data_IF_690320026649
#
_entry.id   IF_690320026649
#
_cell.length_a   1.000
_cell.length_b   1.000
_cell.length_c   1.000
_cell.angle_alpha   90.00
_cell.angle_beta   90.00
_cell.angle_gamma   90.00
#
_symmetry.space_group_name_H-M   'P 1'
#
loop_
_entity.id
_entity.type
_entity.pdbx_description
1 polymer ?
#
# COMPACT_ATOMS: atom_id res chain seq x y z
N UNK A 1 14.85 -3.12 -17.02
CA UNK A 1 14.57 -3.96 -15.61
C UNK A 1 14.36 -5.26 -15.11
N UNK A 2 15.51 -5.93 -14.84
CA UNK A 2 15.20 -7.90 -14.79
C UNK A 2 14.73 -7.82 -13.54
N UNK A 3 13.19 -8.43 -13.29
CA UNK A 3 12.92 -8.84 -11.91
C UNK A 3 13.39 -9.98 -11.89
N UNK A 4 14.67 -10.34 -11.35
CA UNK A 4 15.55 -11.68 -11.06
C UNK A 4 14.19 -12.69 -10.45
N UNK A 5 14.38 -14.01 -10.67
CA UNK A 5 13.07 -15.00 -10.10
C UNK A 5 13.02 -15.55 -8.58
N UNK A 6 13.67 -15.36 -7.76
CA UNK A 6 14.42 -16.18 -7.26
C UNK A 6 14.47 -15.49 -5.73
N UNK A 7 14.26 -14.24 -5.66
CA UNK A 7 13.68 -13.58 -4.36
C UNK A 7 12.41 -12.67 -3.86
N UNK A 8 11.28 -13.46 -4.67
CA UNK A 8 9.85 -12.97 -4.25
C UNK A 8 9.11 -13.46 -3.71
N UNK A 9 9.29 -15.25 -3.88
CA UNK A 9 8.43 -15.99 -3.24
C UNK A 9 8.56 -15.70 -1.95
N UNK A 10 10.11 -16.04 -1.02
CA UNK A 10 9.66 -16.20 0.88
C UNK A 10 9.46 -14.54 1.27
N UNK A 11 9.84 -13.01 0.84
CA UNK A 11 9.18 -12.21 0.97
C UNK A 11 8.08 -12.09 0.79
N UNK A 12 7.19 -12.73 -0.38
CA UNK A 12 5.93 -12.81 -0.38
C UNK A 12 5.16 -13.53 0.68
N UNK A 13 5.23 -14.54 0.90
CA UNK A 13 5.08 -15.48 1.88
C UNK A 13 5.43 -14.57 3.34
N UNK A 14 6.37 -14.29 3.32
CA UNK A 14 6.11 -13.42 4.95
C UNK A 14 5.11 -12.16 4.97
N UNK A 15 4.97 -11.69 4.01
CA UNK A 15 4.08 -10.25 3.71
C UNK A 15 2.56 -10.73 3.58
N UNK A 16 2.10 -12.58 3.01
CA UNK A 16 1.19 -13.13 3.19
C UNK A 16 0.59 -13.59 4.28
N UNK A 17 1.40 -13.90 5.29
CA UNK A 17 1.78 -14.33 6.32
C UNK A 17 0.66 -13.28 7.69
N UNK A 18 1.39 -11.95 7.29
CA UNK A 18 1.13 -10.78 7.79
C UNK A 18 -0.02 -10.48 8.08
N UNK A 19 -0.61 -10.61 6.63
CA UNK A 19 -2.08 -10.38 6.10
C UNK A 19 -3.04 -11.77 6.89
N UNK A 20 -2.73 -12.80 6.68
CA UNK A 20 -3.16 -13.57 7.22
C UNK A 20 -3.64 -13.79 8.53
N UNK A 21 -2.85 -13.67 9.75
CA UNK A 21 -2.52 -12.89 10.89
C UNK A 21 -3.59 -11.81 11.05
N UNK A 22 -3.36 -10.57 10.97
CA UNK A 22 -4.29 -9.73 10.66
C UNK A 22 -5.40 -9.92 10.51
N UNK A 23 -5.93 -10.63 9.73
CA UNK A 23 -7.26 -11.21 8.99
C UNK A 23 -7.72 -11.68 10.16
N UNK A 24 -7.09 -13.01 11.01
CA UNK A 24 -7.37 -13.95 11.51
C UNK A 24 -7.96 -13.14 12.84
N UNK A 25 -7.16 -11.72 13.41
CA UNK A 25 -7.57 -10.57 14.52
C UNK A 25 -8.60 -10.10 14.56
N UNK A 26 -8.89 -9.63 13.14
CA UNK A 26 -9.95 -9.36 12.80
C UNK A 26 -11.84 -9.74 12.70
N UNK A 27 -11.86 -11.54 12.36
CA UNK A 27 -12.74 -12.19 12.48
C UNK A 27 -13.53 -11.71 13.82
N UNK A 28 -14.90 -12.09 12.93
CA UNK A 28 -15.76 -12.49 12.34
C UNK A 28 -15.62 -11.59 11.10
N UNK A 29 -14.78 -10.52 11.16
CA UNK A 29 -15.25 -9.00 9.95
C UNK A 29 -14.05 -9.06 8.36
N UNK A 30 -14.35 -8.78 7.30
CA UNK A 30 -13.04 -8.84 6.13
C UNK A 30 -12.02 -7.68 6.78
N UNK A 31 -11.03 -7.81 5.88
CA UNK A 31 -10.08 -6.70 6.52
C UNK A 31 -10.60 -5.71 5.45
N UNK A 32 -11.26 -5.92 4.40
CA UNK A 32 -12.33 -4.99 3.25
C UNK A 32 -12.66 -4.10 4.39
N UNK A 33 -13.44 -4.28 5.35
CA UNK A 33 -14.27 -3.55 5.77
C UNK A 33 -13.77 -2.86 7.85
N UNK A 34 -12.12 -3.31 7.29
CA UNK A 34 -11.47 -2.72 8.14
C UNK A 34 -11.96 -0.62 8.87
N UNK A 35 -12.06 0.07 9.55
CA UNK A 35 -12.15 1.31 9.72
C UNK A 35 -10.21 1.91 11.13
N UNK A 36 -10.66 2.80 10.47
CA UNK A 36 -8.82 3.48 11.42
C UNK A 36 -9.18 3.12 12.79
N UNK A 37 -9.73 3.49 13.50
CA UNK A 37 -9.87 2.57 14.50
C UNK A 37 -9.46 1.53 15.20
N UNK A 38 -9.95 0.52 14.01
CA UNK A 38 -9.82 -1.08 14.10
C UNK A 38 -7.86 -1.27 14.29
N UNK A 39 -7.11 -0.20 13.33
CA UNK A 39 -6.20 -0.76 12.73
C UNK A 39 -4.87 -0.67 14.00
N UNK A 40 -5.16 -0.14 15.34
CA UNK A 40 -4.08 -0.35 16.37
C UNK A 40 -4.44 -1.62 16.85
N UNK A 41 -4.89 -2.38 16.63
CA UNK A 41 -6.03 -3.67 16.93
C UNK A 41 -4.92 -4.63 16.01
N UNK A 42 -5.02 -4.72 14.49
CA UNK A 42 -5.28 -5.34 13.29
C UNK A 42 -4.01 -5.19 12.44
N UNK A 43 -3.71 -4.24 12.35
CA UNK A 43 -2.69 -3.44 11.25
C UNK A 43 -1.10 -4.12 11.76
N UNK A 44 -0.47 -4.68 13.06
CA UNK A 44 0.70 -4.48 13.73
C UNK A 44 1.51 -6.13 13.03
N UNK A 45 0.56 -7.27 12.63
CA UNK A 45 1.44 -7.90 12.17
C UNK A 45 1.64 -7.53 10.33
N UNK A 46 0.71 -6.96 9.53
CA UNK A 46 1.05 -6.47 8.58
C UNK A 46 2.68 -5.57 8.18
N UNK A 47 2.37 -4.35 9.40
CA UNK A 47 3.71 -3.39 9.62
C UNK A 47 4.87 -4.15 10.73
N UNK A 48 5.04 -5.34 10.76
CA UNK A 48 5.73 -6.12 11.00
C UNK A 48 6.40 -7.22 10.28
N UNK A 49 5.77 -7.85 9.45
CA UNK A 49 6.22 -8.04 8.32
C UNK A 49 6.89 -7.55 7.04
N UNK A 50 6.29 -6.52 7.00
CA UNK A 50 6.95 -5.24 6.25
C UNK A 50 8.46 -4.37 6.61
N UNK A 51 8.25 -4.67 7.83
CA UNK A 51 9.70 -3.71 8.34
C UNK A 51 10.86 -5.46 8.67
N UNK A 52 10.28 -6.49 8.55
CA UNK A 52 11.25 -8.12 8.66
C UNK A 52 11.48 -7.65 7.19
N UNK A 53 11.19 -7.89 6.16
CA UNK A 53 11.40 -7.84 4.78
C UNK A 53 12.46 -6.95 4.35
N UNK A 54 12.16 -5.00 4.78
CA UNK A 54 12.94 -4.22 4.43
C UNK A 54 13.90 -4.12 5.30
N UNK A 55 14.25 -5.38 6.44
CA UNK A 55 15.53 -5.39 7.21
C UNK A 55 16.38 -6.62 6.83
N UNK A 56 15.74 -7.41 6.19
CA UNK A 56 16.46 -8.04 5.54
C UNK A 56 17.11 -8.49 4.54
N UNK A 57 16.27 -7.79 3.83
CA UNK A 57 16.72 -7.27 1.99
C UNK A 57 17.62 -6.03 1.99
N UNK A 58 17.97 -5.37 3.48
CA UNK A 58 19.04 -4.04 3.52
C UNK A 58 20.54 -4.30 3.16
N UNK A 59 20.87 -5.69 3.27
CA UNK A 59 22.35 -6.07 3.06
C UNK A 59 22.29 -5.82 1.13
N UNK A 60 21.13 -5.94 0.31
CA UNK A 60 21.42 -6.07 -1.45
C UNK A 60 20.43 -4.95 -1.99
N UNK A 61 18.99 -4.56 -1.69
CA UNK A 61 18.50 -3.62 -1.72
C UNK A 61 17.70 -3.16 -0.85
N UNK A 62 17.80 -2.21 0.25
CA UNK A 62 16.63 -1.76 1.10
C UNK A 62 15.08 -1.35 0.40
N UNK A 63 15.41 -0.34 -0.19
CA UNK A 63 14.31 0.44 -0.90
C UNK A 63 13.73 -0.37 -1.85
N UNK A 64 13.72 -1.26 -2.64
CA UNK A 64 13.38 -2.35 -3.54
C UNK A 64 12.00 -2.84 -3.17
N UNK A 65 12.22 -3.67 -2.16
CA UNK A 65 11.24 -4.38 -1.33
C UNK A 65 10.21 -3.66 -0.85
N UNK A 66 10.49 -2.96 -0.33
CA UNK A 66 9.45 -1.64 0.54
C UNK A 66 7.97 -1.02 -0.58
N UNK A 67 9.11 -0.27 -0.98
CA UNK A 67 8.37 -0.01 -2.63
C UNK A 67 7.55 -0.95 -3.44
N UNK A 68 8.34 -2.47 -3.89
CA UNK A 68 7.61 -3.10 -4.19
C UNK A 68 6.12 -3.82 -3.83
N UNK A 69 6.53 -3.91 -2.42
CA UNK A 69 5.17 -4.59 -1.74
C UNK A 69 3.96 -3.56 -1.58
N UNK A 70 4.30 -2.19 -0.75
CA UNK A 70 3.27 -0.90 -1.38
C UNK A 70 2.79 -1.03 -2.95
N UNK A 71 3.51 -0.94 -3.70
CA UNK A 71 3.00 -1.00 -5.57
C UNK A 71 2.05 -1.85 -5.17
N UNK A 72 2.34 -3.69 -4.69
CA UNK A 72 1.36 -4.40 -4.79
C UNK A 72 -0.05 -4.25 -4.14
N UNK A 73 0.21 -3.70 -2.77
CA UNK A 73 -0.83 -3.22 -2.06
C UNK A 73 -1.51 -2.65 -2.29
N UNK A 74 -1.37 -1.75 -3.12
CA UNK A 74 -2.22 -0.22 -3.68
C UNK A 74 -2.76 -0.78 -5.15
N UNK A 75 -2.28 -1.74 -5.75
CA UNK A 75 -2.32 -2.35 -6.75
C UNK A 75 -3.91 -3.24 -6.54
N UNK A 76 -3.72 -3.77 -5.34
CA UNK A 76 -4.97 -4.68 -4.84
C UNK A 76 -5.65 -3.69 -4.51
N UNK A 77 -5.87 -2.49 -3.72
CA UNK A 77 -7.15 -1.72 -3.26
C UNK A 77 -7.33 -0.56 -4.67
N UNK A 78 -6.88 -0.55 -5.41
CA UNK A 78 -7.22 -0.22 -6.82
C UNK A 78 -8.04 -1.07 -7.40
N UNK A 79 -8.03 -2.16 -7.62
CA UNK A 79 -9.37 -3.41 -8.19
C UNK A 79 -10.56 -2.58 -7.65
N UNK A 80 -11.27 -3.44 -8.82
CA UNK A 80 -12.85 -3.55 -8.77
C UNK A 80 -13.10 -4.03 -7.68
N UNK A 81 -13.86 -3.62 -6.70
CA UNK A 81 -14.38 -5.02 -5.50
C UNK A 81 -16.05 -4.31 -5.97
N UNK A 82 -16.83 -6.06 -5.86
CA UNK A 82 -16.65 -7.06 -6.47
C UNK A 82 -15.85 -7.48 -8.33
N UNK A 83 -14.65 -8.51 -7.96
CA UNK A 83 -14.61 -8.81 -8.96
C UNK A 83 -15.71 -9.89 -10.24
N UNK A 84 -16.33 -9.27 -11.05
CA UNK A 84 -17.41 -9.70 -11.84
C UNK A 84 -16.12 -11.03 -12.43
N UNK A 85 -16.80 -12.54 -12.40
CA UNK A 85 -16.62 -13.83 -13.21
C UNK A 85 -15.46 -13.46 -14.51
N UNK A 86 -15.75 -12.61 -15.20
CA UNK A 86 -15.36 -13.09 -16.52
C UNK A 86 -14.60 -11.61 -16.57
N UNK A 87 -13.99 -10.83 -15.11
CA UNK A 87 -12.66 -10.15 -15.35
C UNK A 87 -11.73 -11.42 -15.01
N UNK A 88 -12.03 -12.07 -13.96
CA UNK A 88 -10.66 -12.95 -14.05
C UNK A 88 -10.18 -13.92 -14.61
N UNK A 89 -11.00 -14.17 -16.09
CA UNK A 89 -10.35 -15.11 -17.40
C UNK A 89 -9.45 -14.49 -18.26
N UNK A 90 -9.78 -12.62 -18.16
CA UNK A 90 -8.68 -11.84 -18.99
C UNK A 90 -7.24 -11.20 -18.14
N UNK A 91 -7.78 -11.08 -16.97
CA UNK A 91 -7.24 -10.33 -15.74
C UNK A 91 -5.75 -11.01 -15.94
N UNK A 92 -5.67 -12.27 -15.65
CA UNK A 92 -5.09 -13.59 -15.14
C UNK A 92 -3.22 -12.85 -16.67
N UNK A 93 -3.86 -12.49 -17.89
CA UNK A 93 -3.14 -12.32 -18.84
C UNK A 93 -2.68 -10.84 -18.88
N UNK A 94 -3.42 -9.87 -18.30
CA UNK A 94 -3.06 -8.36 -18.45
C UNK A 94 -2.65 -7.77 -16.91
N UNK A 95 -2.81 -8.35 -15.73
CA UNK A 95 -2.19 -8.03 -14.56
C UNK A 95 -1.08 -8.18 -14.56
N UNK A 96 0.53 -7.96 -13.96
CA UNK A 96 1.76 -8.39 -13.37
C UNK A 96 1.79 -8.51 -12.09
N UNK A 97 0.54 -8.41 -11.69
CA UNK A 97 0.40 -8.85 -9.92
C UNK A 97 -0.42 -9.54 -9.64
N UNK A 98 -1.11 -9.98 -10.46
CA UNK A 98 -2.25 -11.23 -10.50
C UNK A 98 -2.14 -12.30 -9.62
N UNK A 99 -1.22 -13.44 -9.34
CA UNK A 99 -0.42 -14.43 -8.82
C UNK A 99 -0.31 -13.79 -7.23
N UNK A 100 0.55 -12.81 -7.30
CA UNK A 100 0.83 -12.45 -5.78
C UNK A 100 -0.32 -11.61 -5.47
N UNK A 101 -1.16 -10.83 -5.83
CA UNK A 101 -2.35 -9.73 -5.50
C UNK A 101 -3.47 -11.08 -5.11
N UNK A 102 -3.50 -12.16 -5.73
CA UNK A 102 -4.46 -13.05 -5.20
C UNK A 102 -4.05 -13.63 -3.50
N UNK A 103 -2.66 -13.26 -3.28
CA UNK A 103 -2.51 -14.16 -2.21
C UNK A 103 -2.84 -13.03 -1.12
N UNK A 104 -3.30 -11.58 -1.47
CA UNK A 104 -3.58 -10.49 -0.44
C UNK A 104 -5.07 -10.67 -0.43
N UNK A 105 -5.42 -11.12 0.86
CA UNK A 105 -7.05 -10.85 0.95
C UNK A 105 -7.74 -9.03 0.37
N UNK A 106 -9.00 -9.43 0.40
CA UNK A 106 -9.25 -8.08 0.13
C UNK A 106 -8.99 -7.02 1.30
N UNK A 107 -8.80 -5.78 0.87
CA UNK A 107 -7.98 -5.21 1.77
C UNK A 107 -8.45 -3.01 0.89
N UNK A 108 -9.23 -2.17 1.80
CA UNK A 108 -9.96 -1.06 1.51
C UNK A 108 -8.30 0.35 2.32
N UNK A 109 -8.87 0.91 1.50
CA UNK A 109 -8.02 2.08 1.44
C UNK A 109 -7.55 2.81 2.61
N UNK A 110 -8.34 2.34 3.96
CA UNK A 110 -7.71 2.39 5.50
C UNK A 110 -6.20 1.55 5.69
N UNK A 111 -6.73 0.52 5.33
CA UNK A 111 -5.31 -0.43 5.29
C UNK A 111 -4.18 0.37 4.65
N UNK A 112 -4.53 0.82 3.28
CA UNK A 112 -3.30 0.78 2.93
C UNK A 112 -2.98 2.62 3.47
N UNK A 113 -3.83 3.63 3.94
CA UNK A 113 -3.19 4.70 4.44
C UNK A 113 -2.56 4.66 5.82
N UNK A 114 -3.55 3.60 6.68
CA UNK A 114 -2.42 3.62 8.17
C UNK A 114 -1.14 2.84 7.57
N UNK A 115 -0.63 1.85 6.80
CA UNK A 115 0.23 1.44 6.48
C UNK A 115 0.98 2.59 5.98
N UNK A 116 0.83 3.20 5.22
CA UNK A 116 1.77 4.17 4.76
C UNK A 116 2.08 5.08 6.15
N UNK A 117 1.11 5.58 6.55
CA UNK A 117 1.43 5.90 8.15
C UNK A 117 2.69 5.44 8.78
N UNK A 118 1.99 4.05 9.22
CA UNK A 118 2.72 3.11 9.89
C UNK A 118 4.31 2.91 9.81
N UNK A 119 4.31 3.10 8.22
CA UNK A 119 5.64 2.92 7.64
C UNK A 119 7.00 4.44 7.39
N UNK A 120 5.96 5.55 7.82
CA UNK A 120 6.43 7.20 7.47
C UNK A 120 6.73 6.57 5.71
N UNK A 121 5.86 6.10 4.96
CA UNK A 121 6.21 6.55 3.82
C UNK A 121 5.74 7.32 2.92
N UNK A 122 5.91 8.63 3.47
CA UNK A 122 5.08 9.79 2.19
C UNK A 122 5.83 9.88 1.24
N UNK A 123 7.18 10.00 1.27
CA UNK A 123 7.54 9.88 -0.54
C UNK A 123 7.52 8.97 -1.05
N UNK A 124 7.24 7.77 -0.69
CA UNK A 124 7.10 6.76 -1.65
C UNK A 124 5.47 6.92 -1.77
N UNK A 125 4.40 7.35 -1.12
CA UNK A 125 3.10 7.85 -1.81
C UNK A 125 3.21 8.83 -2.76
N UNK A 126 3.81 9.50 -2.50
CA UNK A 126 3.80 10.47 -3.41
C UNK A 126 4.51 10.47 -4.69
N UNK A 127 5.37 9.55 -4.52
CA UNK A 127 5.75 8.71 -5.82
C UNK A 127 4.95 7.89 -6.74
N UNK A 128 4.13 7.51 -5.76
CA UNK A 128 3.18 6.55 -6.29
C UNK A 128 1.87 7.26 -7.41
N UNK A 129 1.86 8.44 -6.26
CA UNK A 129 0.37 9.56 -7.38
C UNK A 129 1.03 9.60 -8.40
N UNK A 130 2.10 10.21 -8.40
CA UNK A 130 2.59 10.84 -9.46
C UNK A 130 2.85 9.74 -10.51
N UNK A 131 2.60 8.85 -10.74
CA UNK A 131 2.93 7.75 -11.64
C UNK A 131 0.88 7.39 -11.85
N UNK A 132 0.22 7.93 -11.48
CA UNK A 132 -1.22 6.70 -12.05
C UNK A 132 -1.50 8.40 -12.59
N UNK A 133 -2.67 8.52 -13.55
CA UNK A 133 -3.97 9.13 -14.24
C UNK A 133 -4.67 9.96 -13.63
N UNK A 134 -4.59 11.04 -13.70
CA UNK A 134 -4.95 12.64 -13.25
C UNK A 134 -6.20 12.07 -12.36
N UNK A 135 -7.43 11.56 -13.59
CA UNK A 135 -8.43 10.98 -12.21
C UNK A 135 -8.41 10.26 -11.48
N UNK A 136 -7.67 8.91 -11.54
CA UNK A 136 -7.00 8.51 -10.25
C UNK A 136 -6.69 9.09 -9.69
N UNK A 137 -5.64 9.52 -10.00
CA UNK A 137 -4.56 10.48 -8.73
C UNK A 137 -5.73 11.37 -7.40
N UNK A 138 -6.81 12.02 -7.96
CA UNK A 138 -7.75 12.94 -7.72
C UNK A 138 -8.39 11.78 -6.26
N UNK A 139 -8.59 10.93 -7.09
CA UNK A 139 -9.99 10.31 -6.13
C UNK A 139 -8.96 9.65 -5.06
N UNK A 140 -7.62 9.04 -5.13
CA UNK A 140 -7.13 8.40 -4.43
C UNK A 140 -6.76 9.84 -3.52
N UNK A 141 -6.54 10.81 -3.72
CA UNK A 141 -6.27 12.14 -2.90
C UNK A 141 -7.91 12.28 -2.01
N UNK A 142 -8.95 12.47 -2.63
CA UNK A 142 -9.98 12.57 -1.84
C UNK A 142 -9.95 11.64 -1.01
N UNK A 143 -10.01 10.40 -0.79
CA UNK A 143 -10.20 9.35 -0.01
C UNK A 143 -8.96 9.56 0.90
N UNK A 144 -7.64 9.69 0.63
CA UNK A 144 -6.66 10.48 1.47
C UNK A 144 -7.31 11.42 2.44
N UNK A 145 -7.69 12.60 2.00
CA UNK A 145 -7.93 13.65 2.59
C UNK A 145 -9.39 12.94 3.49
N UNK A 146 -10.51 12.47 3.50
CA UNK A 146 -11.10 11.77 4.11
C UNK A 146 -11.20 11.06 5.38
N UNK A 147 -9.86 9.80 4.94
CA UNK A 147 -9.34 9.17 5.91
C UNK A 147 -8.48 9.85 6.86
N UNK A 148 -7.74 11.62 6.74
CA UNK A 148 -6.88 11.68 7.31
C UNK A 148 -8.33 12.71 8.61
N UNK A 149 -9.43 13.34 7.76
CA UNK A 149 -10.24 13.75 8.33
C UNK A 149 -11.07 13.31 9.28
N UNK A 150 -11.23 11.77 9.21
CA UNK A 150 -12.14 10.92 10.40
C UNK A 150 -11.14 10.54 11.78
N UNK A 151 -11.56 11.17 12.71
CA UNK A 151 -10.85 10.67 14.19
C UNK A 151 -9.33 10.98 13.83
N UNK A 152 -8.97 12.29 13.29
CA UNK A 152 -7.84 12.89 13.12
C UNK A 152 -7.08 13.01 14.35
N UNK A 153 -6.09 12.04 14.49
CA UNK A 153 -4.68 11.95 15.71
C UNK A 153 -3.59 12.98 15.06
N UNK A 154 -2.82 13.17 16.37
CA UNK A 154 -1.45 14.06 15.90
C UNK A 154 -0.08 13.26 15.00
N UNK A 155 -0.55 11.74 14.56
CA UNK A 155 0.11 11.19 13.88
C UNK A 155 -0.45 11.37 12.15
N UNK A 156 -2.06 11.49 12.08
CA UNK A 156 -2.36 12.10 10.89
C UNK A 156 -1.95 13.07 10.36
N UNK A 157 -1.80 13.95 10.99
CA UNK A 157 -1.33 16.01 10.83
C UNK A 157 -0.10 15.85 10.26
N UNK A 158 0.12 14.81 11.57
CA UNK A 158 2.10 14.53 11.11
C UNK A 158 2.33 14.24 9.30
N UNK A 159 2.02 13.29 9.41
CA UNK A 159 1.66 12.61 7.86
C UNK A 159 1.11 12.70 7.03
N UNK A 160 -0.02 13.89 6.94
CA UNK A 160 -0.28 14.51 5.95
C UNK A 160 0.22 15.60 5.93
N UNK A 161 1.04 16.42 6.19
CA UNK A 161 1.65 17.59 6.28
C UNK A 161 3.40 16.90 5.64
N UNK A 162 3.41 15.93 6.08
CA UNK A 162 5.05 15.77 5.30
C UNK A 162 4.30 15.12 3.74
N UNK A 163 3.38 14.80 3.35
CA UNK A 163 2.77 13.91 2.37
C UNK A 163 2.69 15.62 1.17
N UNK A 164 1.65 16.93 1.88
CA UNK A 164 1.78 17.93 1.73
C UNK A 164 3.21 18.40 0.94
N UNK A 165 4.29 18.29 2.30
CA UNK A 165 5.54 19.01 1.99
C UNK A 165 6.67 18.56 1.08
N UNK A 166 6.46 17.03 0.73
CA UNK A 166 6.76 16.45 0.12
C UNK A 166 6.12 16.64 -1.79
N UNK A 167 5.28 17.14 -1.97
CA UNK A 167 4.33 17.32 -3.27
C UNK A 167 5.02 18.72 -3.82
N UNK A 168 4.92 19.73 -3.05
CA UNK A 168 5.69 20.68 -2.89
C UNK A 168 6.68 20.78 -3.15
N UNK A 169 8.12 20.15 -2.36
CA UNK A 169 9.01 19.96 -2.89
C UNK A 169 9.09 19.40 -4.27
N UNK A 170 8.96 18.65 -4.54
CA UNK A 170 8.92 17.15 -5.55
C UNK A 170 8.75 18.43 -7.19
N UNK A 171 7.19 19.62 -7.13
CA UNK A 171 6.89 20.85 -7.52
C UNK A 171 8.37 21.39 -8.25
N UNK A 172 9.24 21.77 -7.18
CA UNK A 172 10.10 23.05 -7.23
C UNK A 172 11.10 22.12 -7.96
N UNK A 173 11.16 20.79 -7.90
CA UNK A 173 12.33 20.38 -8.44
C UNK A 173 12.11 20.08 -9.93
N UNK A 174 10.87 19.66 -10.06
CA UNK A 174 10.27 19.71 -11.96
C UNK A 174 10.43 20.83 -12.76
N UNK A 175 9.25 21.67 -11.85
CA UNK A 175 9.91 23.34 -12.37
C UNK A 175 11.24 24.13 -12.65
N UNK A 176 12.24 23.05 -11.87
CA UNK A 176 14.00 23.65 -12.16
C UNK A 176 14.36 22.83 -13.07
N UNK A 177 13.87 21.69 -13.76
CA UNK A 177 14.47 20.73 -14.65
C UNK A 177 13.30 20.70 -16.37
N UNK A 178 12.79 22.00 -16.48
CA UNK A 178 11.75 22.49 -17.34
C UNK A 178 11.90 23.33 -18.02
#
# INVERSE_FOLDING_TARGET
>A
MDLGPLNICEEMTVLHGGFLLAEQLFRPKALAELTKSDWEHVGRPIVEALREISSATACSQPFAWKKKALVIIWAKVLQPSPIAPSDTETRWQEDVFFSVGNMIPTINHTVLFELLKSLEASGLFIQLLMALPTTICRAELEHFLEHMAVDTSSKDVAFFLEVWWERTTLRKYLRLCT
#
